data_IF_324188190980
#
_entry.id   IF_324188190980
#
_cell.length_a   1.000
_cell.length_b   1.000
_cell.length_c   1.000
_cell.angle_alpha   90.00
_cell.angle_beta   90.00
_cell.angle_gamma   90.00
#
_symmetry.space_group_name_H-M   'P 1'
#
loop_
_entity.id
_entity.type
_entity.pdbx_description
1 polymer ?
#
# COMPACT_ATOMS: atom_id res chain seq x y z
N UNK A 1 29.55 1.69 3.70
CA UNK A 1 28.49 1.84 3.65
C UNK A 1 27.91 -0.26 3.26
N UNK A 2 27.15 -0.50 3.89
CA UNK A 2 26.87 -1.56 4.03
C UNK A 2 25.49 -2.13 3.09
N UNK A 3 25.74 -3.32 2.41
CA UNK A 3 24.67 -3.69 1.73
C UNK A 3 23.69 -3.42 2.32
N UNK A 4 23.33 -3.81 3.31
CA UNK A 4 22.19 -3.81 4.58
C UNK A 4 21.40 -2.57 4.71
N UNK A 5 22.37 -1.62 4.35
CA UNK A 5 21.45 -0.29 4.34
C UNK A 5 21.09 0.13 3.36
N UNK A 6 21.56 -0.08 2.40
CA UNK A 6 21.59 -0.17 0.92
C UNK A 6 19.99 -0.22 0.46
N UNK A 7 19.65 -1.70 0.77
CA UNK A 7 18.66 -2.34 0.86
C UNK A 7 17.39 -1.76 1.52
N UNK A 8 17.86 -0.97 2.25
CA UNK A 8 16.69 -0.46 3.43
C UNK A 8 16.36 0.33 3.04
N UNK A 9 16.99 0.90 2.29
CA UNK A 9 16.54 2.83 1.49
C UNK A 9 15.64 2.25 0.49
N UNK A 10 15.48 1.26 -0.35
CA UNK A 10 15.19 0.92 -1.02
C UNK A 10 13.44 -0.05 -0.84
N UNK A 11 12.94 -0.18 0.57
CA UNK A 11 12.36 -0.59 1.45
C UNK A 11 10.95 -0.69 0.46
N UNK A 12 10.08 -1.22 0.24
CA UNK A 12 8.59 -1.27 -0.21
C UNK A 12 7.71 -1.75 0.94
N UNK A 13 7.11 -1.04 0.70
CA UNK A 13 5.88 -0.98 2.18
C UNK A 13 5.07 -2.27 1.44
N UNK A 14 4.98 -2.75 2.45
CA UNK A 14 3.35 -3.82 2.31
C UNK A 14 2.47 -2.97 2.27
N UNK A 15 1.12 -3.98 1.83
CA UNK A 15 -0.55 -2.97 1.90
C UNK A 15 -0.84 -2.80 3.11
N UNK A 16 -0.60 -3.87 3.84
CA UNK A 16 -0.94 -3.35 5.15
C UNK A 16 -0.54 -2.22 6.32
N UNK A 17 1.08 -2.21 5.82
CA UNK A 17 1.74 -1.16 6.49
C UNK A 17 1.19 0.64 5.83
N UNK A 18 0.85 0.34 4.33
CA UNK A 18 0.25 1.59 3.87
C UNK A 18 -0.75 1.80 4.40
N UNK A 19 -1.58 0.81 4.66
CA UNK A 19 -3.24 1.18 5.41
C UNK A 19 -3.00 1.44 6.57
N UNK A 20 -2.01 1.50 7.87
CA UNK A 20 -1.76 1.78 8.58
C UNK A 20 -1.35 2.90 8.55
N UNK A 21 -0.57 3.26 8.08
CA UNK A 21 -0.01 4.99 7.90
C UNK A 21 -1.19 5.81 7.41
N UNK A 22 -2.07 5.62 6.44
CA UNK A 22 -3.39 6.26 6.09
C UNK A 22 -4.27 6.04 6.61
N UNK A 23 -4.50 5.15 7.57
CA UNK A 23 -5.11 5.61 8.97
C UNK A 23 -4.79 6.48 9.87
N UNK A 24 -3.61 5.91 10.56
CA UNK A 24 -3.13 7.22 11.22
C UNK A 24 -2.95 8.69 10.39
N UNK A 25 -3.32 8.91 9.68
CA UNK A 25 -3.30 9.96 9.25
C UNK A 25 -4.45 10.45 8.45
N UNK A 26 -5.60 10.06 8.96
CA UNK A 26 -6.83 10.57 9.05
C UNK A 26 -7.47 10.19 7.47
N UNK A 27 -7.12 9.38 6.45
CA UNK A 27 -7.36 9.41 4.94
C UNK A 27 -8.37 8.76 5.19
N UNK A 28 -9.48 8.77 3.99
CA UNK A 28 -10.62 7.43 3.57
C UNK A 28 -10.25 6.38 2.88
N UNK A 29 -10.32 5.56 3.11
CA UNK A 29 -9.85 4.50 2.30
C UNK A 29 -9.53 4.85 0.61
N UNK A 30 -10.46 5.64 0.09
CA UNK A 30 -10.76 5.48 -1.02
C UNK A 30 -9.27 6.27 -1.43
N UNK A 31 -8.98 7.16 -0.86
CA UNK A 31 -7.70 8.39 -0.73
C UNK A 31 -6.68 7.59 -0.63
N UNK A 32 -6.63 6.36 0.07
CA UNK A 32 -5.08 5.78 0.27
C UNK A 32 -4.92 4.97 -0.54
N UNK A 33 -5.95 4.31 -1.45
CA UNK A 33 -5.76 3.89 -2.09
C UNK A 33 -5.16 4.26 -3.26
N UNK A 34 -6.03 5.54 -3.38
CA UNK A 34 -5.56 6.36 -4.67
C UNK A 34 -3.73 6.95 -4.24
N UNK A 35 -3.77 7.30 -3.11
CA UNK A 35 -2.33 7.69 -2.58
C UNK A 35 -1.31 6.46 -3.50
N UNK A 36 -1.56 5.36 -3.16
CA UNK A 36 -0.82 3.67 -2.75
C UNK A 36 -0.91 3.63 -4.22
N UNK A 37 -1.94 3.39 -5.31
CA UNK A 37 -1.82 2.85 -6.09
C UNK A 37 -2.30 3.34 -8.00
N UNK A 38 -2.90 4.54 -7.28
CA UNK A 38 -3.68 5.74 -8.28
C UNK A 38 -3.25 5.70 -9.13
N UNK A 39 -1.90 5.86 -9.74
CA UNK A 39 -1.02 5.98 -10.38
C UNK A 39 -0.26 4.87 -11.59
N UNK A 40 -0.75 3.54 -10.72
CA UNK A 40 -0.42 2.14 -11.16
C UNK A 40 -0.99 1.35 -12.23
N UNK A 41 -0.22 1.09 -13.31
CA UNK A 41 -1.04 0.49 -14.52
C UNK A 41 -1.04 -1.35 -14.70
N UNK A 42 -2.19 -1.76 -13.90
CA UNK A 42 -2.04 -3.29 -13.69
C UNK A 42 -3.29 -3.78 -13.84
N UNK A 43 -3.46 -5.34 -14.37
CA UNK A 43 -4.06 -6.09 -15.07
C UNK A 43 -5.29 -5.92 -14.24
N UNK A 44 -6.49 -6.24 -13.98
CA UNK A 44 -7.68 -6.13 -13.52
C UNK A 44 -7.90 -7.03 -12.30
N UNK A 45 -7.00 -8.12 -12.77
CA UNK A 45 -7.50 -9.63 -11.94
C UNK A 45 -5.88 -9.40 -10.47
N UNK A 46 -4.86 -8.00 -11.03
CA UNK A 46 -3.84 -8.03 -9.89
C UNK A 46 -4.94 -6.89 -9.23
N UNK A 47 -5.39 -5.81 -9.73
CA UNK A 47 -6.26 -5.14 -9.02
C UNK A 47 -7.20 -5.86 -8.09
N UNK A 48 -8.05 -6.44 -8.40
CA UNK A 48 -9.08 -7.38 -7.74
C UNK A 48 -8.33 -7.91 -6.42
N UNK A 49 -6.96 -8.33 -6.50
CA UNK A 49 -6.93 -9.26 -5.79
C UNK A 49 -6.31 -8.01 -4.86
N UNK A 50 -5.68 -6.78 -5.10
CA UNK A 50 -5.13 -6.13 -3.76
C UNK A 50 -6.12 -5.30 -3.48
N UNK A 51 -7.41 -4.96 -4.17
CA UNK A 51 -8.07 -4.07 -3.28
C UNK A 51 -9.30 -4.97 -2.22
N UNK A 52 -9.25 -6.18 -2.54
CA UNK A 52 -9.99 -7.30 -1.72
C UNK A 52 -9.04 -7.41 -0.27
N UNK A 53 -7.62 -7.34 -0.28
CA UNK A 53 -7.00 -7.34 0.87
C UNK A 53 -7.05 -6.05 1.45
N UNK A 54 -7.09 -5.26 0.59
CA UNK A 54 -6.74 -3.39 1.19
C UNK A 54 -7.86 -3.18 2.14
N UNK A 55 -9.06 -3.66 1.21
CA UNK A 55 -10.58 -3.51 2.33
C UNK A 55 -10.53 -4.47 3.19
N UNK A 56 -9.78 -5.52 3.00
CA UNK A 56 -10.15 -6.74 4.25
C UNK A 56 -9.40 -6.06 5.33
N UNK A 57 -7.68 -5.33 5.26
CA UNK A 57 -6.92 -4.77 6.12
C UNK A 57 -7.59 -3.24 6.41
N UNK A 58 -8.57 -2.86 5.85
CA UNK A 58 -9.11 -1.48 6.15
C UNK A 58 -9.99 -1.83 7.51
N UNK A 59 -10.60 -2.69 7.07
CA UNK A 59 -11.83 -3.12 8.26
C UNK A 59 -11.52 -3.10 9.19
N UNK A 60 -10.14 -3.88 9.30
CA UNK A 60 -9.62 -4.59 11.11
C UNK A 60 -9.14 -3.42 11.82
#
# INVERSE_FOLDING_TARGET
>A
MSKAEFMGEIKIKSTAEIVKECKAAGKSKEEAWNNAYGGVNMPWFVKDTLEAEFNKLWEN
#
